data_IF_683947409237
#
_entry.id   IF_683947409237
#
_cell.length_a   1.000
_cell.length_b   1.000
_cell.length_c   1.000
_cell.angle_alpha   90.00
_cell.angle_beta   90.00
_cell.angle_gamma   90.00
#
_symmetry.space_group_name_H-M   'P 1'
#
loop_
_entity.id
_entity.type
_entity.pdbx_description
1 polymer ?
#
# COMPACT_ATOMS: atom_id res chain seq x y z
N UNK A 1 -10.05 -6.49 5.98
CA UNK A 1 -9.87 -6.01 4.98
C UNK A 1 -8.65 -6.07 4.32
N UNK A 2 -8.24 -7.45 3.02
CA UNK A 2 -7.18 -7.66 2.85
C UNK A 2 -6.30 -6.71 2.33
N UNK A 3 -5.22 -6.51 2.28
CA UNK A 3 -3.86 -6.25 2.38
C UNK A 3 -3.85 -6.28 0.58
N UNK A 4 -5.14 -5.60 -0.34
CA UNK A 4 -4.96 -5.80 -1.47
C UNK A 4 -3.80 -4.32 -2.50
N UNK A 5 -2.92 -4.68 -2.73
CA UNK A 5 -2.54 -3.95 -3.70
C UNK A 5 -3.28 -3.58 -4.98
N UNK A 6 -4.28 -2.53 -4.73
CA UNK A 6 -5.44 -2.29 -5.53
C UNK A 6 -4.64 -2.19 -6.62
N UNK A 7 -4.95 -2.99 -8.16
CA UNK A 7 -4.54 -2.82 -9.10
C UNK A 7 -4.35 -1.26 -9.99
N UNK A 8 -4.96 0.06 -8.87
CA UNK A 8 -4.60 1.21 -8.93
C UNK A 8 -3.22 1.77 -9.08
N UNK A 9 -2.78 1.90 -8.23
CA UNK A 9 -1.33 2.03 -7.67
C UNK A 9 -0.50 1.90 -9.00
N UNK A 10 -0.08 0.80 -9.73
CA UNK A 10 0.65 0.83 -10.54
C UNK A 10 -0.07 1.40 -11.83
N UNK A 11 -1.09 1.16 -11.87
CA UNK A 11 -2.04 1.64 -12.92
C UNK A 11 -1.54 3.54 -13.32
N UNK A 12 -1.66 4.02 -12.06
CA UNK A 12 -1.58 5.71 -12.19
C UNK A 12 -0.04 5.61 -12.37
N UNK A 13 0.68 5.38 -12.35
CA UNK A 13 1.97 5.28 -12.38
C UNK A 13 2.57 5.19 -13.67
N UNK A 14 1.91 4.35 -14.30
CA UNK A 14 1.95 3.78 -15.62
C UNK A 14 0.86 4.72 -16.78
N UNK A 15 0.08 5.39 -16.63
CA UNK A 15 -0.64 6.00 -17.02
C UNK A 15 -0.11 7.97 -17.05
N UNK A 16 0.97 8.42 -16.14
CA UNK A 16 1.16 9.21 -15.55
C UNK A 16 2.73 9.33 -16.84
N UNK A 17 3.15 8.19 -16.87
CA UNK A 17 4.42 7.95 -17.84
C UNK A 17 3.50 7.89 -19.36
N UNK A 18 2.71 7.67 -19.80
CA UNK A 18 1.77 7.44 -21.00
C UNK A 18 1.46 8.71 -21.26
N UNK A 19 1.30 9.59 -20.37
CA UNK A 19 0.96 11.05 -20.36
C UNK A 19 1.84 12.13 -20.77
N UNK A 20 2.84 11.53 -20.34
CA UNK A 20 4.47 12.46 -19.91
C UNK A 20 5.38 11.99 -21.46
N UNK A 21 4.27 10.89 -22.23
CA UNK A 21 4.93 10.29 -23.68
C UNK A 21 4.32 9.63 -24.65
N UNK A 22 3.17 10.55 -24.88
CA UNK A 22 2.17 10.11 -25.73
C UNK A 22 2.41 9.71 -27.33
N UNK A 23 4.12 10.28 -27.50
CA UNK A 23 4.08 9.50 -28.94
C UNK A 23 4.57 8.04 -29.48
N UNK A 24 4.99 7.68 -27.45
CA UNK A 24 5.77 6.07 -27.63
C UNK A 24 4.61 5.21 -27.23
N UNK A 25 3.57 5.62 -27.47
CA UNK A 25 2.97 4.19 -26.91
C UNK A 25 2.48 3.29 -28.31
N UNK A 26 2.10 2.12 -27.92
CA UNK A 26 2.53 1.25 -29.12
C UNK A 26 1.84 -0.26 -28.04
N UNK A 27 0.71 -1.20 -28.62
CA UNK A 27 0.45 -2.28 -28.62
C UNK A 27 1.26 -3.30 -28.00
N UNK A 28 2.61 -3.57 -27.61
CA UNK A 28 3.25 -4.36 -27.39
C UNK A 28 3.37 -3.86 -25.87
N UNK A 29 3.57 -2.30 -25.32
CA UNK A 29 3.48 -1.53 -24.39
C UNK A 29 2.37 -1.85 -23.22
N UNK A 30 1.33 -2.53 -24.32
CA UNK A 30 -0.18 -2.53 -23.51
C UNK A 30 0.00 -3.94 -22.89
N UNK A 31 1.02 -4.62 -23.82
CA UNK A 31 0.87 -6.62 -23.56
C UNK A 31 1.77 -6.26 -22.04
N UNK A 32 2.83 -5.29 -22.54
CA UNK A 32 4.28 -5.43 -21.27
C UNK A 32 3.11 -5.01 -20.02
N UNK A 33 2.89 -3.69 -19.77
CA UNK A 33 1.69 -3.07 -19.01
C UNK A 33 0.83 -4.05 -18.37
N UNK A 34 -0.12 -5.17 -19.05
CA UNK A 34 -0.68 -6.03 -18.45
C UNK A 34 0.27 -7.28 -18.17
N UNK A 35 1.36 -7.72 -18.38
CA UNK A 35 1.91 -8.27 -17.66
C UNK A 35 2.51 -7.86 -16.32
N UNK A 36 2.69 -6.94 -16.28
CA UNK A 36 3.17 -6.08 -15.20
C UNK A 36 2.17 -6.50 -14.13
N UNK A 37 1.33 -5.89 -14.30
CA UNK A 37 0.03 -5.60 -13.83
C UNK A 37 -0.33 -7.03 -12.88
N UNK A 38 -0.08 -8.20 -13.71
CA UNK A 38 -0.64 -9.71 -13.35
C UNK A 38 0.89 -10.30 -12.22
N UNK A 39 1.96 -9.79 -12.80
CA UNK A 39 2.80 -9.93 -11.58
C UNK A 39 3.10 -9.38 -10.47
N UNK A 40 2.38 -8.27 -10.44
CA UNK A 40 1.79 -7.40 -9.25
C UNK A 40 0.94 -7.63 -8.15
N UNK A 41 -0.09 -8.18 -9.00
CA UNK A 41 -1.25 -9.63 -8.23
C UNK A 41 -0.29 -10.32 -7.85
N UNK A 42 0.41 -11.21 -8.40
CA UNK A 42 0.94 -12.18 -8.12
C UNK A 42 1.73 -12.16 -6.75
N UNK A 43 2.71 -10.92 -7.03
CA UNK A 43 3.59 -10.67 -5.07
C UNK A 43 2.66 -10.30 -4.54
N UNK A 44 1.38 -9.44 -4.71
CA UNK A 44 0.27 -9.79 -3.42
C UNK A 44 0.10 -10.63 -2.78
N UNK A 45 -0.45 -11.57 -3.78
CA UNK A 45 -1.36 -13.21 -3.29
C UNK A 45 -0.16 -13.75 -2.64
N UNK A 46 0.93 -13.33 -3.23
CA UNK A 46 2.23 -14.47 -2.00
C UNK A 46 2.58 -13.29 -0.89
N UNK A 47 2.20 -12.19 -0.66
CA UNK A 47 2.99 -11.45 0.35
C UNK A 47 1.61 -11.67 1.64
N UNK A 48 0.01 -11.71 1.32
CA UNK A 48 -0.96 -11.76 1.33
C UNK A 48 -1.34 -13.06 2.05
N UNK A 49 -1.16 -14.21 1.21
CA UNK A 49 -1.52 -15.58 1.36
C UNK A 49 -0.63 -16.33 2.21
N UNK A 50 0.92 -15.75 2.40
CA UNK A 50 1.63 -16.17 3.32
C UNK A 50 1.94 -15.77 4.91
N UNK A 51 1.25 -14.19 4.59
CA UNK A 51 1.02 -13.87 6.04
C UNK A 51 -0.14 -14.30 6.69
N UNK A 52 -1.80 -14.37 6.11
CA UNK A 52 -2.70 -15.46 6.44
C UNK A 52 -2.22 -17.22 6.73
N UNK A 53 -1.69 -18.03 5.94
CA UNK A 53 -0.91 -18.88 6.67
C UNK A 53 -0.27 -19.31 7.73
N UNK A 54 0.83 -17.92 8.39
CA UNK A 54 1.17 -17.98 9.50
C UNK A 54 0.10 -17.35 10.62
N UNK A 55 -0.58 -16.60 10.45
CA UNK A 55 -1.77 -16.20 11.56
C UNK A 55 -3.02 -16.69 11.60
N UNK A 56 -3.43 -17.88 11.17
CA UNK A 56 -4.65 -18.63 11.20
C UNK A 56 -5.22 -18.54 12.32
N UNK A 57 -4.46 -18.74 13.78
CA UNK A 57 -5.16 -18.75 14.89
C UNK A 57 -5.13 -17.07 15.43
N UNK A 58 -4.87 -16.36 14.49
CA UNK A 58 -5.15 -14.67 15.29
C UNK A 58 -6.40 -14.09 14.45
N UNK A 59 -5.98 -14.47 12.69
CA UNK A 59 -7.39 -14.17 11.82
C UNK A 59 -8.38 -14.80 12.41
N UNK A 60 -8.36 -16.13 12.64
CA UNK A 60 -9.99 -16.55 13.41
C UNK A 60 -10.96 -15.85 14.19
N UNK A 61 -9.73 -14.96 14.66
CA UNK A 61 -10.06 -14.05 16.25
C UNK A 61 -10.35 -12.37 15.39
N UNK A 62 -9.82 -12.16 14.78
CA UNK A 62 -10.12 -10.36 14.05
C UNK A 62 -10.34 -10.50 12.93
N UNK A 63 -10.48 -11.73 11.62
CA UNK A 63 -11.03 -11.56 10.67
C UNK A 63 -11.57 -12.88 10.21
N UNK A 64 -12.57 -13.08 11.07
CA UNK A 64 -13.50 -14.75 10.84
C UNK A 64 -13.69 -15.13 9.68
N UNK A 65 -14.00 -14.19 8.47
CA UNK A 65 -14.11 -13.91 7.29
C UNK A 65 -12.87 -14.22 6.19
N UNK A 66 -12.01 -14.14 6.16
CA UNK A 66 -10.86 -14.57 5.73
C UNK A 66 -10.74 -15.95 4.74
N UNK A 67 -10.71 -15.95 3.79
CA UNK A 67 -10.56 -17.71 3.19
C UNK A 67 -10.13 -19.17 3.86
N UNK A 68 -9.05 -18.79 4.30
CA UNK A 68 -7.88 -19.62 5.82
C UNK A 68 -9.06 -19.54 6.83
N UNK A 69 -8.88 -18.10 7.34
CA UNK A 69 -9.64 -18.54 8.85
C UNK A 69 -10.74 -19.40 8.94
N UNK A 70 -11.79 -18.72 8.13
CA UNK A 70 -13.31 -19.20 7.39
C UNK A 70 -13.27 -20.75 7.13
N UNK A 71 -12.10 -21.50 6.85
CA UNK A 71 -12.05 -22.68 6.69
C UNK A 71 -12.60 -22.93 4.77
N UNK A 72 -12.87 -22.05 3.91
CA UNK A 72 -12.91 -22.00 2.54
C UNK A 72 -12.07 -22.40 1.95
N UNK A 73 -10.68 -22.48 2.16
CA UNK A 73 -9.37 -22.47 1.55
C UNK A 73 -8.35 -23.32 2.54
N UNK A 74 -8.30 -24.07 2.25
CA UNK A 74 -7.34 -25.62 3.12
C UNK A 74 -5.98 -25.02 3.04
N UNK A 75 -5.37 -25.24 4.53
CA UNK A 75 -3.86 -24.51 4.20
C UNK A 75 -2.96 -25.33 3.37
N UNK A 76 -2.98 -26.74 3.13
CA UNK A 76 -2.36 -26.99 1.63
C UNK A 76 -2.54 -26.28 0.53
N UNK A 77 -3.97 -25.93 0.17
CA UNK A 77 -4.25 -25.28 -0.90
C UNK A 77 -4.14 -23.85 -0.97
N UNK A 78 -4.00 -23.25 0.03
CA UNK A 78 -3.34 -21.79 0.64
C UNK A 78 -1.55 -22.20 -0.05
N UNK A 79 -0.69 -22.87 0.48
CA UNK A 79 0.41 -23.08 0.31
C UNK A 79 0.66 -23.01 -1.34
N UNK A 80 0.03 -24.01 -2.21
CA UNK A 80 0.11 -24.34 -3.30
C UNK A 80 -0.18 -23.00 -4.05
N UNK A 81 -1.33 -22.23 -3.51
CA UNK A 81 -1.77 -20.89 -4.63
C UNK A 81 -0.50 -19.95 -4.07
N UNK A 82 0.26 -19.75 -2.92
CA UNK A 82 1.56 -19.15 -2.69
C UNK A 82 2.20 -19.00 -3.30
N UNK A 83 2.93 -20.90 -3.39
CA UNK A 83 3.92 -20.78 -4.29
C UNK A 83 3.29 -20.69 -5.81
N UNK A 84 2.53 -20.71 -5.95
CA UNK A 84 2.02 -20.82 -7.89
C UNK A 84 2.27 -18.71 -7.71
N UNK A 85 1.61 -18.38 -6.91
CA UNK A 85 1.84 -16.79 -7.29
C UNK A 85 3.42 -16.48 -7.01
N UNK A 86 4.48 -16.76 -6.40
CA UNK A 86 5.65 -16.35 -6.14
C UNK A 86 6.30 -16.91 -7.53
N UNK A 87 6.07 -18.15 -7.92
CA UNK A 87 6.55 -18.67 -9.44
C UNK A 87 5.95 -18.09 -10.33
N UNK A 88 4.69 -17.83 -10.86
CA UNK A 88 4.59 -16.82 -11.64
C UNK A 88 4.89 -15.68 -11.67
N UNK A 89 5.19 -15.07 -10.85
CA UNK A 89 5.13 -13.38 -10.59
C UNK A 89 6.72 -13.42 -10.99
N UNK A 90 7.72 -14.81 -10.53
CA UNK A 90 8.95 -14.42 -10.57
C UNK A 90 9.19 -14.32 -12.32
N UNK A 91 8.73 -15.48 -12.77
CA UNK A 91 8.80 -15.84 -14.34
C UNK A 91 7.91 -14.90 -15.28
N UNK A 92 6.95 -13.90 -15.09
CA UNK A 92 6.64 -12.62 -15.52
C UNK A 92 7.36 -11.75 -15.23
N UNK A 93 8.41 -11.38 -14.46
CA UNK A 93 9.06 -10.33 -13.84
C UNK A 93 10.50 -10.41 -15.04
N UNK A 94 11.45 -11.61 -14.48
CA UNK A 94 12.51 -12.41 -15.25
C UNK A 94 12.58 -12.01 -16.88
N UNK A 95 11.04 -12.54 -17.63
CA UNK A 95 11.01 -12.80 -18.90
C UNK A 95 10.56 -11.18 -19.11
N UNK A 96 9.87 -10.51 -18.88
CA UNK A 96 9.71 -9.21 -19.42
C UNK A 96 10.17 -7.82 -18.99
N UNK A 97 10.91 -7.69 -17.76
CA UNK A 97 11.82 -6.30 -17.53
C UNK A 97 12.88 -6.76 -17.12
N UNK A 98 13.23 -7.52 -17.23
CA UNK A 98 15.12 -7.96 -17.29
C UNK A 98 15.41 -8.03 -15.80
N UNK A 99 16.94 -8.26 -15.65
CA UNK A 99 17.29 -8.60 -14.29
C UNK A 99 17.33 -7.51 -13.00
N UNK A 100 17.14 -5.91 -13.12
CA UNK A 100 16.90 -5.17 -12.59
C UNK A 100 15.80 -5.12 -11.76
N UNK A 101 14.50 -5.59 -12.57
CA UNK A 101 12.75 -5.05 -11.89
C UNK A 101 13.08 -6.71 -11.53
N UNK A 102 13.25 -7.86 -11.84
CA UNK A 102 13.31 -8.79 -11.23
C UNK A 102 13.96 -8.59 -9.92
N UNK A 103 14.80 -7.76 -9.81
CA UNK A 103 15.96 -7.96 -8.23
C UNK A 103 14.95 -7.22 -7.36
N UNK A 104 14.02 -6.05 -7.79
CA UNK A 104 13.61 -5.30 -6.89
C UNK A 104 12.23 -6.61 -7.03
N UNK A 105 11.85 -7.26 -7.57
CA UNK A 105 10.36 -7.80 -7.28
C UNK A 105 10.70 -9.10 -5.92
N UNK A 106 11.64 -9.68 -6.42
CA UNK A 106 12.52 -10.39 -5.44
C UNK A 106 12.86 -10.01 -4.01
N UNK A 107 13.00 -9.14 -3.95
CA UNK A 107 13.52 -8.34 -2.57
C UNK A 107 12.13 -8.04 -2.08
N UNK A 108 11.27 -7.42 -2.76
CA UNK A 108 9.23 -7.41 -2.12
C UNK A 108 9.19 -8.43 -1.73
N UNK A 109 9.46 -9.77 -2.36
CA UNK A 109 8.76 -11.05 -2.00
C UNK A 109 9.65 -11.47 -0.20
N UNK A 110 11.05 -11.43 -0.46
CA UNK A 110 11.83 -11.65 0.38
C UNK A 110 11.22 -10.84 1.46
N UNK A 111 11.33 -9.23 1.43
CA UNK A 111 10.85 -8.46 2.58
C UNK A 111 9.43 -8.68 3.23
N UNK A 112 8.57 -9.60 2.37
CA UNK A 112 6.80 -10.18 3.04
C UNK A 112 7.58 -11.29 3.61
N UNK A 113 8.01 -11.99 2.95
CA UNK A 113 8.68 -13.66 3.61
C UNK A 113 8.98 -13.36 5.72
N UNK A 114 10.24 -12.64 5.53
CA UNK A 114 10.87 -11.89 6.88
C UNK A 114 9.73 -11.03 8.08
N UNK A 115 8.62 -10.40 6.82
CA UNK A 115 7.79 -10.16 7.75
C UNK A 115 7.01 -10.93 8.95
N UNK A 116 6.09 -12.15 7.87
CA UNK A 116 5.26 -12.94 8.27
C UNK A 116 6.01 -14.10 8.44
N UNK A 117 7.13 -15.10 8.49
CA UNK A 117 7.79 -15.83 8.88
C UNK A 117 8.68 -16.66 9.73
N UNK A 118 8.99 -16.72 10.82
CA UNK A 118 9.88 -17.27 11.79
C UNK A 118 11.07 -18.02 10.66
N UNK A 119 12.63 -17.47 11.45
CA UNK A 119 12.78 -17.00 13.29
C UNK A 119 12.10 -15.15 12.89
N UNK A 120 12.47 -14.86 12.20
CA UNK A 120 11.92 -12.82 11.96
C UNK A 120 10.85 -12.39 12.17
N UNK A 121 10.15 -13.03 11.76
CA UNK A 121 8.03 -12.76 11.88
C UNK A 121 8.15 -11.46 12.43
N UNK A 122 9.26 -10.40 11.59
CA UNK A 122 9.33 -9.05 11.78
C UNK A 122 8.07 -7.95 11.93
N UNK A 123 7.27 -8.45 11.64
CA UNK A 123 5.46 -8.04 12.54
C UNK A 123 5.42 -7.92 13.24
N UNK A 124 6.40 -8.47 14.67
CA UNK A 124 5.95 -8.24 15.66
C UNK A 124 6.77 -7.34 16.11
N UNK A 125 8.10 -6.63 15.32
CA UNK A 125 8.46 -5.30 15.84
C UNK A 125 7.71 -4.21 15.60
N UNK A 126 7.30 -3.27 16.18
CA UNK A 126 6.22 -2.17 14.86
C UNK A 126 7.05 -1.32 14.14
N UNK A 127 8.41 -0.88 14.71
CA UNK A 127 9.31 0.14 13.59
C UNK A 127 10.03 -1.09 12.74
N UNK A 128 9.89 -2.08 13.20
CA UNK A 128 10.49 -3.36 11.55
C UNK A 128 9.48 -3.05 10.52
N UNK A 129 8.47 -3.40 11.04
CA UNK A 129 6.95 -3.79 10.45
C UNK A 129 6.48 -2.23 9.64
N UNK A 130 6.65 -1.29 9.76
CA UNK A 130 6.59 0.72 9.57
C UNK A 130 7.21 0.88 8.30
N UNK A 131 8.84 0.18 8.46
CA UNK A 131 9.09 0.45 7.36
C UNK A 131 9.46 -0.71 6.59
N UNK A 132 9.11 -1.55 6.99
CA UNK A 132 9.21 -2.71 5.48
C UNK A 132 7.83 -2.12 4.75
N UNK A 133 6.77 -2.29 5.05
CA UNK A 133 4.95 -1.84 5.01
C UNK A 133 5.79 -0.60 3.67
N UNK A 134 6.59 0.30 4.38
CA UNK A 134 6.98 2.09 3.54
C UNK A 134 7.92 1.53 2.56
N UNK A 135 8.71 0.48 2.95
CA UNK A 135 9.55 0.27 1.49
C UNK A 135 9.11 -0.34 0.82
N UNK A 136 8.38 -1.62 0.55
CA UNK A 136 7.54 -2.24 -0.32
C UNK A 136 6.67 -1.55 -0.67
N UNK A 137 5.50 -0.92 0.01
CA UNK A 137 3.71 -0.13 -0.83
C UNK A 137 4.48 0.98 -0.95
N UNK A 138 5.19 1.88 0.15
CA UNK A 138 5.73 3.41 -0.83
C UNK A 138 6.43 3.10 -1.42
N UNK A 139 7.90 2.70 -1.28
CA UNK A 139 9.01 2.87 -2.23
C UNK A 139 9.48 2.18 -3.25
N UNK A 140 9.28 1.07 -3.42
CA UNK A 140 9.41 0.05 -4.32
C UNK A 140 8.18 -0.36 -5.25
N UNK A 141 7.40 -0.02 -4.55
CA UNK A 141 6.09 -0.32 -5.58
C UNK A 141 6.17 0.88 -6.93
N UNK A 142 5.95 2.42 -6.41
CA UNK A 142 6.33 3.14 -6.94
C UNK A 142 7.74 3.75 -7.73
N UNK A 143 9.01 3.20 -7.37
CA UNK A 143 10.19 3.48 -7.81
C UNK A 143 9.81 2.40 -9.35
N UNK A 144 9.49 0.71 -8.65
CA UNK A 144 9.69 -0.40 -9.75
C UNK A 144 8.84 -0.23 -10.90
N UNK A 145 7.54 0.47 -11.19
CA UNK A 145 6.63 0.55 -11.83
C UNK A 145 7.09 1.33 -12.44
N UNK A 146 7.33 2.86 -12.26
CA UNK A 146 8.01 4.14 -13.20
C UNK A 146 9.35 3.74 -14.04
N UNK A 147 10.04 2.89 -13.03
CA UNK A 147 11.15 2.21 -13.96
C UNK A 147 10.74 1.46 -14.77
N UNK A 148 10.22 0.56 -14.85
CA UNK A 148 9.21 0.10 -15.35
C UNK A 148 8.86 0.23 -16.75
N UNK A 149 8.39 1.36 -16.54
CA UNK A 149 7.23 2.04 -17.53
C UNK A 149 8.29 2.69 -18.45
N UNK A 150 8.68 3.29 -18.25
CA UNK A 150 10.01 4.26 -18.69
C UNK A 150 11.08 3.11 -19.56
N UNK A 151 11.49 2.73 -18.94
CA UNK A 151 12.42 1.42 -19.81
C UNK A 151 11.59 0.41 -21.08
N UNK A 152 10.07 0.05 -20.29
CA UNK A 152 9.44 -0.43 -21.43
C UNK A 152 9.24 0.70 -22.75
N UNK A 153 9.17 2.07 -22.47
CA UNK A 153 9.38 3.08 -23.34
C UNK A 153 10.37 3.09 -23.98
N UNK A 154 11.76 2.53 -23.83
CA UNK A 154 13.10 2.99 -24.67
C UNK A 154 13.39 3.64 -23.55
N UNK A 155 13.26 4.54 -22.82
CA UNK A 155 13.88 5.55 -22.02
C UNK A 155 14.64 5.57 -20.76
N UNK A 156 15.59 6.30 -20.65
CA UNK A 156 16.47 5.96 -19.01
C UNK A 156 15.88 6.64 -18.02
N UNK A 157 16.07 5.60 -16.81
CA UNK A 157 15.33 6.26 -15.64
C UNK A 157 15.46 8.29 -15.38
N UNK A 158 14.81 8.74 -15.21
CA UNK A 158 15.15 10.20 -14.90
C UNK A 158 14.28 10.20 -13.50
N UNK A 159 14.14 10.82 -12.49
CA UNK A 159 12.81 11.52 -11.71
C UNK A 159 12.04 12.63 -12.10
N UNK A 160 10.92 12.31 -12.17
CA UNK A 160 9.79 13.67 -12.60
C UNK A 160 9.28 14.06 -11.27
N UNK A 161 8.96 15.30 -10.88
CA UNK A 161 8.52 15.92 -9.49
C UNK A 161 7.39 15.40 -9.66
N UNK A 162 6.31 14.91 -10.22
CA UNK A 162 5.29 14.43 -9.79
C UNK A 162 5.40 13.18 -9.17
N UNK A 163 6.64 12.20 -9.57
CA UNK A 163 6.69 11.11 -9.34
C UNK A 163 7.25 10.59 -8.35
N UNK A 164 8.72 12.14 -8.10
CA UNK A 164 9.16 12.12 -6.84
C UNK A 164 8.19 12.34 -5.77
N UNK A 165 7.09 13.20 -5.88
CA UNK A 165 5.78 13.50 -5.40
C UNK A 165 5.40 12.66 -4.64
N UNK A 166 4.88 11.76 -5.41
CA UNK A 166 3.65 10.65 -5.25
C UNK A 166 4.38 9.46 -4.44
N UNK A 167 5.81 9.57 -4.74
CA UNK A 167 6.26 8.03 -3.72
C UNK A 167 6.77 8.57 -2.47
N UNK A 168 7.36 9.78 -2.39
CA UNK A 168 7.15 10.64 -1.14
C UNK A 168 5.72 10.36 -0.15
N UNK A 169 4.91 11.02 -0.50
CA UNK A 169 3.78 10.90 -0.07
C UNK A 169 3.12 9.83 0.29
N UNK A 170 3.51 8.91 -0.44
CA UNK A 170 2.58 7.50 -0.55
C UNK A 170 3.38 6.60 0.81
N UNK A 171 4.83 6.83 0.96
CA UNK A 171 5.61 6.32 1.56
C UNK A 171 4.85 6.80 3.17
N UNK A 172 4.75 8.03 3.19
CA UNK A 172 4.30 8.44 4.26
C UNK A 172 3.15 7.95 4.87
N UNK A 173 2.09 8.20 3.79
CA UNK A 173 0.98 7.50 3.50
C UNK A 173 0.78 5.87 4.11
N UNK A 174 1.78 5.35 3.34
CA UNK A 174 2.01 3.99 4.40
C UNK A 174 2.47 3.41 5.69
N UNK A 175 3.26 4.57 5.99
CA UNK A 175 3.96 4.40 7.77
C UNK A 175 2.74 4.74 8.17
N UNK A 176 1.51 5.46 7.68
CA UNK A 176 0.30 5.99 8.70
C UNK A 176 -0.35 4.48 8.65
N UNK A 177 -0.76 3.97 7.51
CA UNK A 177 -1.50 2.44 7.78
C UNK A 177 -0.76 1.50 8.01
N UNK A 178 0.60 1.57 8.50
CA UNK A 178 0.98 0.37 9.30
C UNK A 178 1.07 0.96 10.63
N UNK A 179 1.10 2.35 11.14
CA UNK A 179 0.91 2.13 12.55
C UNK A 179 -0.71 2.13 12.79
N UNK A 180 -2.01 2.16 12.18
CA UNK A 180 -2.82 2.43 12.22
C UNK A 180 -3.47 0.71 11.85
N UNK A 181 -2.68 0.05 11.40
CA UNK A 181 -3.24 -1.38 10.74
C UNK A 181 -3.69 -1.89 12.06
N UNK A 182 -3.58 -1.84 13.60
CA UNK A 182 -3.80 -2.92 14.42
C UNK A 182 -5.30 -2.32 14.98
N UNK A 183 -5.57 -0.52 14.78
CA UNK A 183 -6.55 -0.43 15.39
C UNK A 183 -8.07 -1.39 15.35
N UNK A 184 -8.44 -1.95 14.29
CA UNK A 184 -9.54 -2.85 14.28
C UNK A 184 -9.47 -4.06 14.70
N UNK A 185 -8.67 -4.68 15.07
CA UNK A 185 -7.53 -5.74 15.92
C UNK A 185 -7.75 -5.17 17.43
N UNK A 186 -7.48 -4.16 17.96
CA UNK A 186 -7.93 -3.74 19.29
C UNK A 186 -8.51 -4.53 19.95
N UNK A 187 -9.51 -5.16 19.92
CA UNK A 187 -10.65 -5.37 21.24
C UNK A 187 -9.99 -7.23 21.03
N UNK A 188 -9.77 -7.64 20.17
CA UNK A 188 -9.42 -9.11 19.89
C UNK A 188 -7.78 -9.55 20.30
N UNK A 189 -7.07 -8.51 19.79
CA UNK A 189 -5.88 -8.66 20.53
C UNK A 189 -5.67 -8.54 22.01
N UNK A 190 -6.87 -7.39 22.71
CA UNK A 190 -6.36 -7.21 24.26
C UNK A 190 -7.13 -8.67 24.86
N UNK A 191 -8.29 -9.17 24.05
CA UNK A 191 -8.57 -10.77 24.50
C UNK A 191 -7.81 -11.71 24.82
N UNK A 192 -6.79 -11.92 23.49
CA UNK A 192 -5.94 -12.63 23.76
C UNK A 192 -4.39 -12.49 23.82
N UNK A 193 -4.18 -11.26 24.73
CA UNK A 193 -2.92 -10.86 25.22
C UNK A 193 -2.04 -10.72 24.13
N UNK A 194 -2.12 -9.95 22.91
CA UNK A 194 -1.50 -9.25 21.71
C UNK A 194 -0.85 -8.06 22.47
N UNK A 195 0.19 -7.77 22.41
CA UNK A 195 0.67 -6.41 22.59
C UNK A 195 0.86 -6.11 21.36
N UNK A 196 0.48 -5.16 21.02
CA UNK A 196 0.62 -4.24 19.90
C UNK A 196 0.55 -2.85 20.29
N UNK A 197 0.85 -1.37 19.33
CA UNK A 197 0.90 -0.46 19.76
C UNK A 197 -0.56 -0.10 19.77
N UNK A 198 -1.04 -0.06 19.33
CA UNK A 198 -2.84 0.20 19.86
C UNK A 198 -3.04 -0.47 20.78
N UNK A 199 -3.12 -1.71 21.46
CA UNK A 199 -3.16 -1.70 22.80
C UNK A 199 -2.44 -1.29 24.42
N UNK A 200 -1.07 -1.20 23.57
CA UNK A 200 0.11 -0.16 24.74
C UNK A 200 -0.81 1.51 24.83
N UNK A 201 -0.96 2.39 23.15
CA UNK A 201 -0.91 3.41 23.61
C UNK A 201 -2.66 3.83 23.36
N UNK A 202 -2.98 3.46 23.16
CA UNK A 202 -4.35 3.35 23.05
C UNK A 202 -4.77 4.04 21.85
N UNK A 203 -6.07 3.22 21.75
CA UNK A 203 -6.92 3.32 20.20
C UNK A 203 -6.93 4.83 20.05
N UNK A 204 -6.81 6.08 20.72
CA UNK A 204 -7.71 7.18 20.86
C UNK A 204 -6.26 8.00 20.25
N UNK A 205 -4.85 7.39 20.89
CA UNK A 205 -3.85 8.11 21.01
C UNK A 205 -3.39 7.88 19.54
N UNK A 206 -3.52 6.55 19.00
CA UNK A 206 -2.74 5.66 17.61
C UNK A 206 -3.55 6.29 16.57
N UNK A 207 -5.10 6.98 16.84
CA UNK A 207 -5.91 7.25 15.74
C UNK A 207 -5.67 9.03 15.81
N UNK A 208 -5.02 9.51 16.56
CA UNK A 208 -4.58 10.75 16.61
C UNK A 208 -3.97 11.46 16.28
N UNK A 209 -2.41 10.38 16.01
CA UNK A 209 -1.33 10.16 15.83
C UNK A 209 -1.39 9.70 14.06
N UNK A 210 -1.83 8.88 13.61
CA UNK A 210 -2.36 8.70 12.51
C UNK A 210 -2.69 9.70 11.81
N UNK A 211 -3.66 10.27 11.94
CA UNK A 211 -4.61 11.74 11.78
C UNK A 211 -3.62 12.53 11.42
N UNK A 212 -2.75 13.03 12.72
CA UNK A 212 -1.97 14.17 12.05
C UNK A 212 -0.93 14.52 11.42
N UNK A 213 -0.28 13.22 11.64
CA UNK A 213 0.35 12.71 10.45
C UNK A 213 -0.05 12.77 9.01
N UNK A 214 -1.22 12.17 8.79
CA UNK A 214 -1.80 12.67 7.39
C UNK A 214 -2.07 13.67 7.10
N UNK A 215 -2.48 14.37 8.01
CA UNK A 215 -2.59 15.68 7.82
C UNK A 215 -1.64 16.75 8.10
N UNK A 216 -0.25 16.53 8.25
CA UNK A 216 0.68 17.25 8.18
C UNK A 216 1.30 16.77 6.45
N UNK A 217 0.73 15.31 6.03
CA UNK A 217 1.37 15.51 4.88
C UNK A 217 0.50 15.77 4.13
N UNK A 218 -0.86 16.05 3.70
CA UNK A 218 -1.67 16.85 2.97
C UNK A 218 -1.27 18.39 3.04
N UNK A 219 -0.79 18.94 3.91
CA UNK A 219 -0.58 20.12 3.68
C UNK A 219 1.42 20.13 3.49
N UNK A 220 1.37 19.10 3.83
CA UNK A 220 2.91 19.53 2.66
C UNK A 220 2.66 19.35 1.17
N UNK A 221 1.46 18.70 0.84
CA UNK A 221 1.67 18.38 -0.46
C UNK A 221 0.58 19.76 -1.34
N UNK A 222 0.09 20.44 0.02
CA UNK A 222 -0.69 22.08 -0.75
C UNK A 222 0.31 22.69 -0.83
N UNK A 223 1.24 22.93 -0.04
CA UNK A 223 2.25 23.67 0.44
C UNK A 223 3.00 23.40 -1.16
N UNK A 224 3.53 22.37 -1.11
CA UNK A 224 4.31 22.13 -2.37
C UNK A 224 3.49 22.24 -3.56
N UNK A 225 2.32 22.16 -4.25
CA UNK A 225 1.93 22.60 -5.15
C UNK A 225 1.13 23.80 -5.27
N UNK A 226 1.82 24.86 -4.21
CA UNK A 226 1.78 26.51 -4.29
C UNK A 226 3.24 27.27 -4.35
N UNK A 227 4.41 26.11 -3.79
CA UNK A 227 5.57 26.71 -4.10
C UNK A 227 6.34 26.20 -5.67
N UNK A 228 5.59 25.62 -6.32
CA UNK A 228 6.25 24.91 -7.67
C UNK A 228 4.53 24.54 -8.39
N UNK A 229 4.42 25.88 -9.04
CA UNK A 229 3.73 25.74 -9.59
C UNK A 229 3.88 25.42 -11.29
N UNK A 230 5.09 25.48 -11.63
CA UNK A 230 5.47 24.65 -12.76
C UNK A 230 5.41 23.02 -12.90
N UNK A 231 5.56 22.19 -11.51
CA UNK A 231 5.70 21.70 -11.64
C UNK A 231 4.60 20.34 -11.14
N UNK A 232 3.31 20.99 -10.74
CA UNK A 232 2.20 20.72 -10.46
C UNK A 232 0.92 21.76 -10.87
N UNK A 233 0.10 20.83 -10.83
CA UNK A 233 -1.53 21.65 -11.05
C UNK A 233 -1.76 22.19 -10.04
N UNK A 234 -1.76 23.27 -9.71
CA UNK A 234 -2.19 23.78 -8.38
C UNK A 234 -3.93 24.01 -8.10
N UNK A 235 -4.77 24.11 -9.65
CA UNK A 235 -5.99 24.36 -9.11
C UNK A 235 -6.71 22.90 -9.35
N UNK A 236 -5.76 21.77 -9.11
CA UNK A 236 -6.86 20.49 -8.96
C UNK A 236 -5.70 19.88 -7.45
N UNK A 237 -4.59 19.95 -7.51
CA UNK A 237 -3.41 19.79 -5.75
C UNK A 237 -4.20 20.30 -4.84
N UNK A 238 -4.53 21.45 -4.59
CA UNK A 238 -5.14 22.33 -3.65
C UNK A 238 -6.42 22.04 -3.07
N UNK A 239 -7.13 22.22 -4.21
CA UNK A 239 -8.69 21.86 -3.60
C UNK A 239 -8.92 20.46 -2.95
N UNK A 240 -7.78 19.65 -4.07
CA UNK A 240 -8.43 17.92 -3.66
C UNK A 240 -8.03 17.36 -2.76
N UNK A 241 -6.32 17.68 -2.10
CA UNK A 241 -5.85 17.73 -0.40
C UNK A 241 -6.80 18.46 0.35
N UNK A 242 -6.95 19.26 -0.26
CA UNK A 242 -8.18 19.81 1.26
C UNK A 242 -8.95 19.58 1.36
N UNK A 243 -9.97 19.42 0.47
CA UNK A 243 -10.86 18.13 0.66
C UNK A 243 -10.77 16.74 1.08
N UNK A 244 -9.87 16.10 1.34
CA UNK A 244 -9.24 14.67 1.70
C UNK A 244 -8.96 14.83 3.08
N UNK A 245 -7.93 16.15 3.22
CA UNK A 245 -7.79 16.49 5.20
C UNK A 245 -8.64 17.33 5.59
N UNK A 246 -9.81 18.19 5.21
CA UNK A 246 -11.05 18.10 5.67
C UNK A 246 -11.60 16.88 6.08
N UNK A 247 -11.98 15.75 4.85
CA UNK A 247 -12.91 14.67 5.58
C UNK A 247 -12.16 13.48 6.61
N UNK A 248 -10.87 13.84 6.54
CA UNK A 248 -10.21 12.97 7.38
C UNK A 248 -10.77 13.30 9.07
N UNK A 249 -10.06 15.07 9.26
CA UNK A 249 -10.62 15.74 10.19
C UNK A 249 -11.72 15.26 10.56
N UNK A 250 -13.15 15.05 9.36
CA UNK A 250 -14.27 14.98 9.75
C UNK A 250 -14.67 13.52 10.70
N UNK A 251 -13.98 12.45 9.74
CA UNK A 251 -13.62 11.49 10.42
C UNK A 251 -13.28 11.05 11.65
N UNK A 252 -11.97 11.11 11.91
CA UNK A 252 -11.81 11.88 13.32
C UNK A 252 -12.64 11.77 14.52
N UNK A 253 -13.51 13.00 13.98
CA UNK A 253 -14.37 13.73 14.99
C UNK A 253 -15.42 12.54 15.00
N UNK A 254 -15.88 11.93 13.89
CA UNK A 254 -17.05 10.85 14.09
C UNK A 254 -16.64 9.55 15.10
N UNK A 255 -15.24 9.59 14.65
CA UNK A 255 -14.56 8.41 15.58
C UNK A 255 -14.88 8.61 17.03
N UNK A 256 -14.14 9.85 17.17
CA UNK A 256 -14.05 10.46 18.76
C UNK A 256 -15.68 10.68 19.41
N UNK A 257 -16.66 11.12 18.45
CA UNK A 257 -18.40 10.71 18.70
C UNK A 257 -18.87 9.66 19.24
N UNK A 258 -18.67 8.52 18.54
CA UNK A 258 -18.42 7.11 18.52
C UNK A 258 -18.14 6.42 19.68
N UNK A 259 -17.19 6.99 20.48
CA UNK A 259 -16.15 6.52 21.32
C UNK A 259 -15.34 5.20 21.28
N UNK A 260 -14.88 5.24 20.07
CA UNK A 260 -13.79 4.09 19.82
C UNK A 260 -15.00 2.92 19.67
N UNK A 261 -15.72 2.38 19.32
CA UNK A 261 -16.74 1.51 19.04
C UNK A 261 -15.26 0.66 17.32
N UNK A 262 -15.97 -0.45 17.94
CA UNK A 262 -15.17 -1.28 16.92
C UNK A 262 -15.69 -1.19 15.70
N UNK A 263 -17.40 -0.76 15.25
CA UNK A 263 -17.41 -0.54 13.96
C UNK A 263 -16.99 0.62 13.89
N UNK A 264 -16.82 1.73 14.51
CA UNK A 264 -16.55 3.29 14.13
C UNK A 264 -15.01 3.10 13.87
N UNK A 265 -14.22 2.21 14.08
CA UNK A 265 -12.70 1.96 14.42
C UNK A 265 -12.74 1.40 12.71
N UNK A 266 -13.35 0.36 12.41
CA UNK A 266 -13.41 -0.59 11.40
C UNK A 266 -13.28 0.99 10.22
N UNK A 267 -14.44 1.67 10.35
CA UNK A 267 -15.08 2.57 9.03
C UNK A 267 -14.15 3.27 9.05
N UNK A 268 -13.47 4.08 10.25
CA UNK A 268 -12.15 4.98 9.70
C UNK A 268 -10.88 4.59 9.60
N UNK A 269 -10.65 3.01 9.90
CA UNK A 269 -9.32 2.65 9.18
C UNK A 269 -10.13 2.46 7.80
N UNK A 270 -11.08 2.18 6.78
CA UNK A 270 -11.36 1.76 5.76
C UNK A 270 -11.40 3.17 5.37
N UNK A 271 -11.81 4.15 5.90
CA UNK A 271 -11.92 5.93 4.85
C UNK A 271 -10.36 5.87 4.48
N UNK A 272 -9.56 5.44 5.60
CA UNK A 272 -8.35 5.92 5.74
C UNK A 272 -7.69 5.08 4.16
N UNK A 273 -7.98 4.22 3.92
CA UNK A 273 -7.54 3.08 2.89
C UNK A 273 -7.95 3.88 1.46
N UNK A 274 -9.53 4.45 1.87
CA UNK A 274 -9.99 5.04 0.81
C UNK A 274 -9.75 5.97 0.33
N UNK A 275 -8.98 6.97 1.14
CA UNK A 275 -7.86 8.15 0.42
C UNK A 275 -6.55 7.85 -0.08
N UNK A 276 -6.08 6.94 0.30
CA UNK A 276 -5.10 6.01 0.11
C UNK A 276 -5.24 5.52 -1.80
N UNK A 277 -6.38 5.10 -2.03
CA UNK A 277 -6.82 4.53 -3.64
C UNK A 277 -7.05 6.07 -3.93
N UNK A 278 -7.67 7.51 -3.31
CA UNK A 278 -7.99 8.08 -4.42
C UNK A 278 -6.84 8.93 -4.86
N UNK A 279 -5.41 9.00 -4.39
CA UNK A 279 -4.33 9.45 -4.37
C UNK A 279 -3.70 9.54 -5.72
N UNK A 280 -3.94 7.50 -5.77
CA UNK A 280 -3.43 7.36 -7.23
C UNK A 280 -4.59 7.31 -8.33
N UNK A 281 -5.83 8.02 -8.09
CA UNK A 281 -6.72 8.03 -8.67
C UNK A 281 -6.26 9.81 -9.31
N UNK A 282 -6.18 10.29 -8.52
CA UNK A 282 -5.90 12.09 -8.86
C UNK A 282 -4.59 11.90 -9.46
N UNK A 283 -3.09 11.07 -8.66
CA UNK A 283 -2.30 11.56 -9.21
C UNK A 283 -1.61 11.80 -10.65
N UNK A 284 -2.60 10.82 -12.11
CA UNK A 284 -2.14 11.27 -13.22
C UNK A 284 -2.63 13.42 -13.71
N UNK A 285 -3.51 13.44 -13.09
CA UNK A 285 -4.17 14.62 -13.32
C UNK A 285 -3.00 16.19 -12.40
N UNK A 286 -2.36 15.23 -11.80
CA UNK A 286 -1.55 16.35 -10.73
C UNK A 286 0.14 17.28 -11.40
#
# INVERSE_FOLDING_TARGET
>A
MSFILSSSDGRALVARALIENPDLINWWLTFRAFCGLVALICGNGYIVGINQIYDIGIDKVNKPYLPIAAGDLSVQSAWFLVLFFAAAGLLIVSWNFGPFITSLYCLGLFLGTIYSVPPFRLKRYPVAAFLIIATVRGFLLNFGVYYATRAALGLTFQWSSPVAFITAFVTLFALVIAITKDLPDVEGDRKFQISTLATKLGVRNIAFLGTGLLLANYVAAIVAAIYMPQAFRRNIMVPTHAVFALGLIFQAWVLEQANYTKEAISQFYRFIWNLFYAEYIIFPLI
#
